data_IF_716763005680
#
_entry.id   IF_716763005680
#
_cell.length_a   1.000
_cell.length_b   1.000
_cell.length_c   1.000
_cell.angle_alpha   90.00
_cell.angle_beta   90.00
_cell.angle_gamma   90.00
#
_symmetry.space_group_name_H-M   'P 1'
#
loop_
_entity.id
_entity.type
_entity.pdbx_description
1 polymer ?
#
# COMPACT_ATOMS: atom_id res chain seq x y z
N UNK A 1 40.42 -42.00 -13.23
CA UNK A 1 40.01 -40.90 -11.63
C UNK A 1 39.57 -39.82 -12.33
N UNK A 2 40.73 -39.05 -12.81
CA UNK A 2 41.08 -37.43 -12.52
C UNK A 2 39.82 -36.74 -13.76
N UNK A 3 39.75 -37.08 -14.82
CA UNK A 3 38.27 -37.08 -15.59
C UNK A 3 37.38 -37.59 -15.11
N UNK A 4 36.73 -38.49 -14.45
CA UNK A 4 35.73 -38.19 -13.48
C UNK A 4 35.59 -37.34 -12.67
N UNK A 5 36.95 -37.45 -11.98
CA UNK A 5 36.28 -35.98 -10.78
C UNK A 5 36.26 -34.90 -11.14
N UNK A 6 36.41 -34.39 -12.36
CA UNK A 6 36.13 -33.57 -13.37
C UNK A 6 34.91 -33.44 -13.76
N UNK A 7 34.62 -34.39 -14.33
CA UNK A 7 33.30 -34.38 -15.33
C UNK A 7 32.30 -33.66 -13.70
N UNK A 8 32.53 -34.72 -12.89
CA UNK A 8 31.77 -34.48 -11.50
C UNK A 8 31.25 -33.18 -11.22
N UNK A 9 32.41 -32.62 -11.37
CA UNK A 9 32.86 -30.84 -10.51
C UNK A 9 31.73 -29.95 -11.59
N UNK A 10 32.27 -30.43 -12.75
CA UNK A 10 31.81 -29.42 -13.89
C UNK A 10 29.92 -29.82 -13.68
N UNK A 11 29.45 -31.02 -13.47
CA UNK A 11 27.83 -31.77 -13.05
C UNK A 11 27.62 -30.69 -12.31
N UNK A 12 27.98 -30.34 -11.33
CA UNK A 12 27.81 -29.95 -9.98
C UNK A 12 27.74 -28.37 -10.20
N UNK A 13 28.62 -27.56 -10.42
CA UNK A 13 29.27 -26.39 -11.29
C UNK A 13 27.73 -25.99 -12.13
N UNK A 14 27.17 -26.44 -13.32
CA UNK A 14 26.73 -26.72 -13.84
C UNK A 14 24.99 -26.40 -13.55
N UNK A 15 24.85 -27.52 -12.33
CA UNK A 15 23.73 -27.53 -11.25
C UNK A 15 23.40 -26.37 -10.85
N UNK A 16 24.33 -25.58 -10.32
CA UNK A 16 24.68 -24.95 -9.23
C UNK A 16 24.02 -23.60 -9.93
N UNK A 17 24.76 -23.41 -10.94
CA UNK A 17 24.25 -22.43 -11.99
C UNK A 17 22.88 -22.54 -12.97
N UNK A 18 22.53 -23.36 -12.95
CA UNK A 18 21.52 -23.58 -13.41
C UNK A 18 20.46 -23.00 -12.13
N UNK A 19 20.50 -23.40 -11.09
CA UNK A 19 19.60 -23.55 -9.80
C UNK A 19 19.57 -22.26 -9.59
N UNK A 20 20.82 -21.05 -9.39
CA UNK A 20 20.93 -20.18 -9.19
C UNK A 20 20.01 -19.14 -10.04
N UNK A 21 19.92 -19.48 -11.22
CA UNK A 21 18.60 -18.62 -12.18
C UNK A 21 17.60 -18.82 -11.80
N UNK A 22 17.31 -19.93 -11.07
CA UNK A 22 15.65 -20.33 -10.87
C UNK A 22 15.01 -19.32 -9.48
N UNK A 23 16.01 -18.78 -8.61
CA UNK A 23 16.14 -18.03 -7.46
C UNK A 23 16.04 -16.64 -8.60
N UNK A 24 14.95 -16.26 -7.32
CA UNK A 24 14.39 -14.61 -7.43
C UNK A 24 15.78 -14.13 -6.59
N UNK A 25 15.88 -12.85 -8.20
CA UNK A 25 17.18 -12.19 -7.80
C UNK A 25 16.33 -10.77 -7.14
N UNK A 26 16.65 -10.93 -5.98
CA UNK A 26 16.23 -9.09 -4.87
C UNK A 26 17.25 -8.97 -4.25
N UNK A 27 17.21 -7.33 -3.67
CA UNK A 27 18.20 -6.94 -2.47
C UNK A 27 17.50 -7.30 -1.40
N UNK A 28 16.28 -6.90 -1.29
CA UNK A 28 15.25 -7.85 -0.25
C UNK A 28 14.05 -9.01 -0.87
N UNK A 29 14.16 -9.65 -0.80
CA UNK A 29 13.21 -10.64 -1.13
C UNK A 29 11.59 -10.56 -0.57
N UNK A 30 10.11 -10.29 -0.85
CA UNK A 30 9.10 -10.67 -0.69
C UNK A 30 8.93 -12.34 0.30
N UNK A 31 8.94 -12.06 1.77
CA UNK A 31 9.14 -12.80 2.76
C UNK A 31 7.12 -13.16 3.15
N UNK A 32 6.77 -14.11 3.14
CA UNK A 32 5.33 -14.41 3.83
C UNK A 32 5.62 -14.26 5.63
N UNK A 33 6.00 -12.89 6.41
CA UNK A 33 6.09 -12.94 7.47
C UNK A 33 4.47 -13.33 8.46
N UNK A 34 3.60 -14.07 7.99
CA UNK A 34 2.06 -13.89 8.71
C UNK A 34 1.63 -13.25 8.67
N UNK A 35 1.81 -11.53 8.65
CA UNK A 35 1.21 -10.60 8.49
C UNK A 35 1.21 -9.25 7.02
N UNK A 36 0.05 -9.09 7.00
CA UNK A 36 -0.06 -7.69 5.70
C UNK A 36 -1.05 -6.77 6.17
N UNK A 37 -0.79 -5.55 5.45
CA UNK A 37 -1.44 -4.16 5.44
C UNK A 37 -2.93 -4.11 4.43
N UNK A 38 -4.07 -3.85 4.37
CA UNK A 38 -4.87 -3.64 3.66
C UNK A 38 -4.74 -1.81 3.98
N UNK A 39 -4.78 -1.17 2.93
CA UNK A 39 -4.83 0.58 2.90
C UNK A 39 -6.34 0.65 2.65
N UNK A 40 -7.00 1.40 2.77
CA UNK A 40 -8.05 2.17 2.54
C UNK A 40 -8.02 3.59 2.07
N UNK A 41 -8.57 3.88 0.86
CA UNK A 41 -8.63 5.69 0.70
C UNK A 41 -9.90 5.66 0.17
N UNK A 42 -10.77 6.59 1.18
CA UNK A 42 -12.06 7.44 0.47
C UNK A 42 -11.95 8.39 -0.22
N UNK A 43 -12.63 8.97 -1.45
CA UNK A 43 -12.11 10.42 -2.04
C UNK A 43 -12.27 11.43 -0.34
N UNK A 44 -11.38 12.49 -1.16
CA UNK A 44 -11.19 13.82 -0.38
C UNK A 44 -12.76 14.19 0.52
N UNK A 45 -12.45 14.96 1.35
CA UNK A 45 -13.93 15.41 2.36
C UNK A 45 -14.63 13.78 2.78
N UNK A 46 -14.56 12.55 2.17
CA UNK A 46 -15.07 11.90 3.73
C UNK A 46 -14.87 12.05 4.62
N UNK A 47 -16.03 11.40 5.70
CA UNK A 47 -15.65 11.76 6.81
C UNK A 47 -15.25 10.30 7.37
N UNK A 48 -15.16 10.61 8.47
CA UNK A 48 -14.51 9.45 9.26
C UNK A 48 -15.53 8.06 9.89
N UNK A 49 -16.84 8.60 9.65
CA UNK A 49 -18.18 7.91 9.84
C UNK A 49 -17.97 7.01 8.60
N UNK A 50 -18.34 7.76 7.33
CA UNK A 50 -18.29 6.93 5.54
C UNK A 50 -17.26 5.94 5.84
N UNK A 51 -15.88 6.49 6.42
CA UNK A 51 -14.74 5.07 6.46
C UNK A 51 -14.71 4.30 6.97
N UNK A 52 -15.70 4.36 8.23
CA UNK A 52 -15.42 3.65 9.46
C UNK A 52 -17.14 2.36 8.80
N UNK A 53 -17.88 2.82 8.17
CA UNK A 53 -18.60 2.16 6.96
C UNK A 53 -17.86 1.15 6.29
N UNK A 54 -17.06 1.83 5.55
CA UNK A 54 -16.30 1.00 4.63
C UNK A 54 -15.28 -0.32 5.17
N UNK A 55 -14.56 0.30 6.32
CA UNK A 55 -13.73 -0.81 6.59
C UNK A 55 -14.76 -1.94 7.36
N UNK A 56 -16.02 -1.77 8.05
CA UNK A 56 -16.98 -2.69 8.18
C UNK A 56 -17.36 -3.80 7.13
N UNK A 57 -17.47 -2.74 5.69
CA UNK A 57 -17.50 -4.31 4.48
C UNK A 57 -16.01 -4.68 4.49
N UNK A 58 -15.25 -4.31 4.68
CA UNK A 58 -14.16 -5.28 4.56
C UNK A 58 -13.62 -6.16 5.93
N UNK A 59 -13.53 -5.66 6.82
CA UNK A 59 -14.01 -6.75 7.95
C UNK A 59 -14.57 -7.86 7.68
N UNK A 60 -15.70 -7.74 6.99
CA UNK A 60 -16.91 -8.57 6.81
C UNK A 60 -16.60 -9.87 6.01
N UNK A 61 -15.59 -9.27 4.82
CA UNK A 61 -14.60 -9.90 3.71
C UNK A 61 -13.55 -10.65 4.66
N UNK A 62 -12.86 -10.29 5.45
CA UNK A 62 -11.66 -10.68 5.95
C UNK A 62 -12.28 -11.56 6.93
N UNK A 63 -13.29 -11.46 7.78
CA UNK A 63 -14.01 -12.29 8.95
C UNK A 63 -14.26 -14.04 8.33
N UNK A 64 -14.48 -13.49 6.88
CA UNK A 64 -15.06 -14.94 5.54
C UNK A 64 -13.91 -15.54 5.43
N UNK A 65 -12.46 -15.11 5.48
CA UNK A 65 -11.73 -15.16 4.21
C UNK A 65 -10.49 -16.24 5.18
N UNK A 66 -10.05 -17.51 4.59
CA UNK A 66 -9.82 -18.61 5.53
C UNK A 66 -8.09 -18.14 5.33
N UNK A 67 -7.34 -18.93 6.64
CA UNK A 67 -5.63 -18.97 6.45
C UNK A 67 -5.62 -17.35 7.28
N UNK A 68 -6.83 -16.84 7.69
CA UNK A 68 -6.52 -15.60 8.79
C UNK A 68 -6.75 -15.61 10.29
N UNK A 69 -6.16 -15.12 11.06
CA UNK A 69 -6.29 -15.55 12.46
C UNK A 69 -7.38 -14.12 13.26
N UNK A 70 -6.59 -12.62 12.64
CA UNK A 70 -7.07 -12.02 13.46
C UNK A 70 -7.13 -10.56 12.42
N UNK A 71 -7.40 -9.40 13.08
CA UNK A 71 -7.21 -7.90 11.95
C UNK A 71 -7.49 -7.13 13.22
N UNK A 72 -6.79 -6.24 12.93
CA UNK A 72 -6.85 -4.45 13.76
C UNK A 72 -7.06 -3.55 12.70
N UNK A 73 -8.20 -3.04 13.06
CA UNK A 73 -8.45 -2.02 12.01
C UNK A 73 -8.24 -0.29 12.85
N UNK A 74 -7.42 0.53 11.91
CA UNK A 74 -7.13 1.91 11.98
C UNK A 74 -7.99 2.82 11.16
N UNK A 75 -9.06 3.50 12.01
CA UNK A 75 -10.09 4.40 10.94
C UNK A 75 -9.01 5.90 11.04
N UNK A 76 -9.04 7.20 10.04
CA UNK A 76 -8.54 7.89 10.11
C UNK A 76 -6.95 8.00 9.94
N UNK A 77 -6.16 6.51 9.58
CA UNK A 77 -4.46 6.89 9.63
C UNK A 77 -4.76 5.90 8.22
N UNK A 78 -3.46 6.03 7.23
CA UNK A 78 -3.33 5.67 6.30
C UNK A 78 -2.05 5.11 6.84
N UNK A 79 -1.45 4.02 6.72
CA UNK A 79 -0.14 3.57 6.70
C UNK A 79 1.25 3.88 6.36
N UNK A 80 1.05 3.41 4.60
CA UNK A 80 1.13 3.27 3.35
C UNK A 80 1.72 4.85 3.51
N UNK A 81 0.85 6.01 3.47
CA UNK A 81 1.23 7.30 3.28
C UNK A 81 1.89 8.31 4.97
N UNK A 82 1.58 7.14 5.78
CA UNK A 82 2.00 8.09 7.34
C UNK A 82 1.64 9.12 7.59
N UNK A 83 0.12 9.32 6.71
CA UNK A 83 -1.10 10.59 7.51
C UNK A 83 -2.08 10.32 7.95
N UNK A 84 -2.64 11.39 8.87
CA UNK A 84 -3.87 11.16 9.41
C UNK A 84 -4.79 11.98 8.59
N UNK A 85 -5.61 11.21 8.33
CA UNK A 85 -7.04 12.06 7.55
C UNK A 85 -8.36 11.28 7.88
N UNK A 86 -9.15 11.72 8.20
CA UNK A 86 -11.00 10.88 8.24
C UNK A 86 -10.98 10.28 7.20
N UNK A 87 -10.29 10.18 5.84
CA UNK A 87 -11.35 9.79 4.48
C UNK A 87 -10.25 8.92 4.17
N UNK A 88 -9.04 8.35 5.48
CA UNK A 88 -7.84 6.80 5.28
C UNK A 88 -8.24 5.80 6.33
N UNK A 89 -8.36 4.63 5.90
CA UNK A 89 -8.13 3.57 6.87
C UNK A 89 -7.24 2.51 6.49
N UNK A 90 -6.62 1.92 8.16
CA UNK A 90 -5.38 0.71 7.71
C UNK A 90 -6.01 -0.25 8.33
N UNK A 91 -6.19 -1.95 7.90
CA UNK A 91 -6.57 -3.05 8.72
C UNK A 91 -5.07 -3.56 8.56
N UNK A 92 -4.51 -3.98 9.83
CA UNK A 92 -3.14 -4.95 9.78
C UNK A 92 -4.13 -6.26 10.20
N UNK A 93 -3.43 -7.20 9.49
CA UNK A 93 -4.36 -8.53 9.24
C UNK A 93 -2.76 -9.51 9.80
N UNK A 94 -3.50 -10.29 10.67
CA UNK A 94 -2.68 -11.47 11.42
C UNK A 94 -3.23 -12.74 10.61
N UNK A 95 -2.41 -13.24 9.98
CA UNK A 95 -2.60 -14.89 9.64
C UNK A 95 -2.22 -15.57 10.30
N UNK A 96 -2.85 -17.11 10.51
CA UNK A 96 -2.71 -18.64 10.46
C UNK A 96 -1.28 -18.68 10.90
N UNK A 97 -0.67 -19.47 12.19
CA UNK A 97 0.99 -20.47 11.66
C UNK A 97 1.22 -21.17 10.22
N UNK A 98 1.99 -20.37 10.14
CA UNK A 98 2.30 -21.53 8.88
C UNK A 98 2.57 -22.82 8.68
N UNK A 99 2.70 -23.60 9.23
CA UNK A 99 1.96 -25.19 10.12
C UNK A 99 0.52 -25.08 9.22
N UNK A 100 -0.55 -24.18 9.34
CA UNK A 100 -1.56 -24.52 9.07
C UNK A 100 -1.92 -23.79 7.57
N UNK A 101 -0.87 -23.56 6.64
CA UNK A 101 -0.92 -22.83 5.73
C UNK A 101 -0.18 -23.36 4.91
N UNK A 102 -0.87 -24.40 4.34
CA UNK A 102 0.49 -25.25 3.48
C UNK A 102 0.10 -25.00 1.77
N UNK A 103 -0.52 -24.07 1.56
CA UNK A 103 -1.52 -24.04 0.29
C UNK A 103 -0.33 -23.08 -0.33
N UNK A 104 -0.38 -22.86 -1.98
CA UNK A 104 -0.13 -21.32 -2.59
C UNK A 104 -1.16 -20.66 -2.27
N UNK A 105 -2.45 -21.24 -2.15
CA UNK A 105 -3.59 -20.08 -2.22
C UNK A 105 -3.73 -19.24 -0.44
N UNK A 106 -2.67 -19.79 0.50
CA UNK A 106 -3.01 -19.44 2.02
C UNK A 106 -1.84 -18.82 2.30
N UNK A 107 -0.70 -18.94 1.17
CA UNK A 107 0.71 -18.15 1.26
C UNK A 107 0.08 -16.20 1.24
N UNK A 108 0.87 -15.50 1.52
CA UNK A 108 0.66 -14.06 1.56
C UNK A 108 -0.32 -13.63 0.29
N UNK A 109 0.45 -14.07 -0.28
CA UNK A 109 0.67 -13.80 -1.65
C UNK A 109 -1.14 -14.23 -2.44
N UNK A 110 -0.95 -15.32 -2.18
CA UNK A 110 -1.95 -16.27 -2.26
C UNK A 110 -3.65 -15.17 -1.75
N UNK A 111 -3.34 -15.30 -0.40
CA UNK A 111 -4.61 -14.90 -0.02
C UNK A 111 -4.70 -13.08 -0.15
N UNK A 112 -3.70 -12.41 -0.41
CA UNK A 112 -4.26 -11.36 -1.09
C UNK A 112 -4.10 -10.92 -2.63
N UNK A 113 -3.76 -12.14 -3.44
CA UNK A 113 -4.47 -12.02 -4.52
C UNK A 113 -5.91 -11.95 -4.82
N UNK A 114 -6.67 -13.03 -3.89
CA UNK A 114 -8.25 -13.64 -3.72
C UNK A 114 -9.09 -12.52 -2.98
N UNK A 115 -7.99 -11.81 -2.28
CA UNK A 115 -8.96 -10.22 -1.75
C UNK A 115 -8.88 -9.27 -2.78
N UNK A 116 -8.52 -9.30 -3.68
CA UNK A 116 -8.32 -8.13 -4.48
C UNK A 116 -9.43 -7.54 -6.02
N UNK A 117 -10.01 -8.78 -5.70
CA UNK A 117 -11.23 -8.78 -6.65
C UNK A 117 -12.20 -8.47 -5.75
N UNK A 118 -12.64 -8.80 -4.41
CA UNK A 118 -13.56 -8.84 -3.65
C UNK A 118 -13.55 -7.16 -3.19
N UNK A 119 -12.18 -6.42 -2.98
CA UNK A 119 -12.07 -5.19 -2.31
C UNK A 119 -12.45 -4.09 -3.91
N UNK A 120 -12.24 -4.76 -4.89
CA UNK A 120 -12.59 -3.92 -6.25
C UNK A 120 -14.28 -4.08 -6.71
N UNK A 121 -14.97 -4.85 -5.47
CA UNK A 121 -16.38 -4.94 -5.45
C UNK A 121 -16.93 -3.58 -4.76
N UNK A 122 -16.19 -3.30 -4.06
CA UNK A 122 -16.34 -1.72 -3.05
C UNK A 122 -15.76 -0.46 -3.84
N UNK A 123 -16.97 0.13 -4.14
CA UNK A 123 -16.37 0.89 -5.55
C UNK A 123 -16.54 2.62 -4.51
N UNK A 124 -16.53 2.52 -3.11
CA UNK A 124 -16.36 3.81 -2.63
C UNK A 124 -15.49 4.28 -2.19
N UNK A 125 -14.07 3.51 -2.56
CA UNK A 125 -12.61 3.52 -1.75
C UNK A 125 -11.99 2.72 -2.79
N UNK A 126 -10.55 3.81 -2.86
CA UNK A 126 -9.43 2.96 -3.52
C UNK A 126 -8.46 1.53 -2.04
N UNK A 127 -9.22 0.36 -2.15
CA UNK A 127 -8.64 -0.79 -1.58
C UNK A 127 -7.67 -1.35 -1.85
N UNK A 128 -6.50 -1.50 -1.48
CA UNK A 128 -5.67 -2.55 -1.57
C UNK A 128 -4.63 -3.28 -0.69
N UNK A 129 -4.76 -4.08 -0.69
CA UNK A 129 -3.75 -5.34 0.00
C UNK A 129 -2.28 -5.23 -0.16
N UNK A 130 -1.42 -4.71 0.77
CA UNK A 130 -0.01 -4.78 0.47
C UNK A 130 0.42 -5.35 1.75
N UNK A 131 2.08 -5.95 1.27
CA UNK A 131 2.87 -6.78 2.32
C UNK A 131 4.11 -5.70 2.99
N UNK A 132 3.87 -5.79 4.58
CA UNK A 132 4.73 -5.09 4.97
C UNK A 132 6.04 -5.47 4.90
N UNK A 133 7.18 -4.45 5.07
CA UNK A 133 8.59 -4.08 4.06
C UNK A 133 9.06 -5.60 5.56
N UNK A 134 10.21 -6.58 5.05
CA UNK A 134 11.13 -7.56 6.18
C UNK A 134 11.77 -6.92 6.82
N UNK A 135 12.39 -5.74 6.84
CA UNK A 135 13.61 -4.51 7.15
C UNK A 135 12.71 -3.20 7.12
N UNK A 136 12.62 -2.95 8.76
CA UNK A 136 11.93 -1.77 9.35
C UNK A 136 12.88 -0.11 8.53
N UNK A 137 12.32 0.54 8.31
CA UNK A 137 12.64 1.96 7.59
C UNK A 137 12.73 1.98 5.93
N UNK A 138 12.77 1.23 5.26
CA UNK A 138 12.47 0.77 3.70
C UNK A 138 10.58 1.26 3.42
N UNK A 139 10.36 1.87 4.21
CA UNK A 139 8.78 2.17 4.12
C UNK A 139 7.90 1.54 4.51
N UNK A 140 6.73 1.72 4.67
CA UNK A 140 5.50 1.24 5.07
C UNK A 140 4.52 -0.14 4.14
N UNK A 141 4.99 -0.09 2.89
CA UNK A 141 4.84 -1.11 2.04
C UNK A 141 5.60 -1.40 1.08
N UNK A 142 5.88 -2.52 0.68
CA UNK A 142 6.72 -3.02 -0.70
C UNK A 142 6.79 -2.04 -1.91
N UNK A 143 7.93 -1.91 -2.40
CA UNK A 143 7.53 -1.25 -3.83
C UNK A 143 8.87 0.34 -3.76
N UNK A 144 8.47 1.21 -4.38
CA UNK A 144 9.00 2.18 -4.69
C UNK A 144 8.06 3.55 -4.81
N UNK A 145 8.55 4.82 -4.29
CA UNK A 145 7.64 5.97 -4.42
C UNK A 145 8.35 6.65 -5.57
N UNK A 146 7.59 7.44 -6.73
CA UNK A 146 7.68 7.72 -6.93
C UNK A 146 7.37 9.60 -7.17
N UNK A 147 8.31 10.47 -7.44
CA UNK A 147 7.88 11.95 -7.24
C UNK A 147 8.01 12.33 -7.90
N UNK A 148 6.55 12.80 -8.78
CA UNK A 148 5.89 13.58 -9.61
C UNK A 148 6.23 15.08 -9.73
N UNK A 149 6.81 16.07 -10.26
CA UNK A 149 6.83 17.22 -9.95
C UNK A 149 7.18 18.21 -11.30
N UNK A 150 6.25 19.14 -10.95
CA UNK A 150 6.32 20.92 -12.22
C UNK A 150 7.30 21.76 -11.52
N UNK A 151 8.26 21.44 -12.40
CA UNK A 151 9.95 22.17 -12.36
C UNK A 151 9.72 23.25 -12.69
N UNK A 152 8.55 23.49 -13.88
CA UNK A 152 8.44 25.28 -14.23
C UNK A 152 8.01 25.88 -13.49
N UNK A 153 6.97 25.20 -12.10
CA UNK A 153 5.93 26.21 -11.73
C UNK A 153 4.99 26.92 -12.22
N UNK A 154 4.69 26.38 -13.69
CA UNK A 154 3.71 27.05 -14.26
C UNK A 154 2.66 26.49 -14.32
N UNK A 155 2.77 25.56 -13.85
CA UNK A 155 0.96 24.34 -14.00
C UNK A 155 0.32 24.59 -12.81
N UNK A 156 -1.25 24.85 -12.77
CA UNK A 156 -1.85 24.74 -11.55
C UNK A 156 -2.07 23.35 -11.41
N UNK A 157 -2.58 23.63 -9.63
CA UNK A 157 -2.77 22.22 -9.23
C UNK A 157 -3.55 21.23 -10.08
N UNK A 158 -4.86 21.74 -10.76
CA UNK A 158 -5.83 21.53 -11.48
C UNK A 158 -4.85 20.55 -12.53
N UNK A 159 -4.22 21.14 -13.44
CA UNK A 159 -3.39 20.62 -14.19
C UNK A 159 -2.19 19.28 -14.07
N UNK A 160 -1.93 19.69 -12.96
CA UNK A 160 -0.68 18.56 -12.01
C UNK A 160 -1.63 17.54 -11.77
N UNK A 161 -2.93 17.84 -11.94
CA UNK A 161 -4.03 16.55 -11.28
C UNK A 161 -3.91 15.77 -12.59
N UNK A 162 -4.34 16.58 -13.37
CA UNK A 162 -4.75 15.76 -14.97
C UNK A 162 -3.58 15.12 -15.37
N UNK A 163 -1.83 15.63 -15.50
CA UNK A 163 -1.03 14.91 -16.12
C UNK A 163 -0.73 13.34 -14.68
N UNK A 164 -0.91 14.06 -13.38
CA UNK A 164 -0.65 12.61 -12.37
C UNK A 164 -1.79 11.70 -13.08
N UNK A 165 -2.97 11.56 -13.76
CA UNK A 165 -3.95 10.90 -13.83
C UNK A 165 -3.54 10.27 -15.05
N UNK A 166 -2.68 11.03 -16.36
CA UNK A 166 -2.36 10.51 -17.28
C UNK A 166 -1.50 9.80 -17.11
N UNK A 167 -0.35 10.27 -16.10
CA UNK A 167 0.82 9.23 -15.76
C UNK A 167 0.54 7.79 -15.37
N UNK A 168 -0.46 7.78 -13.88
CA UNK A 168 -1.31 6.71 -13.40
C UNK A 168 -1.82 5.49 -14.46
N UNK A 169 -2.57 6.26 -15.75
CA UNK A 169 -3.00 5.24 -16.35
C UNK A 169 -2.19 5.10 -17.00
N UNK A 170 -1.17 5.28 -17.79
CA UNK A 170 0.30 4.25 -18.80
C UNK A 170 1.19 3.61 -17.41
N UNK A 171 1.24 3.70 -16.03
CA UNK A 171 1.99 3.05 -15.25
C UNK A 171 1.01 1.65 -15.24
N UNK A 172 -0.47 1.85 -15.02
CA UNK A 172 -0.96 0.83 -14.96
C UNK A 172 -0.87 -0.38 -16.10
N UNK A 173 -0.80 0.22 -17.26
CA UNK A 173 -0.61 -1.15 -18.55
C UNK A 173 1.33 -1.13 -18.66
N UNK A 174 1.93 -1.17 -17.41
CA UNK A 174 3.22 -1.84 -17.32
C UNK A 174 2.77 -3.24 -16.85
N UNK A 175 3.09 -4.20 -17.16
CA UNK A 175 3.25 -5.32 -16.65
C UNK A 175 4.43 -5.61 -15.51
N UNK A 176 5.19 -4.68 -15.42
CA UNK A 176 6.67 -4.92 -14.44
C UNK A 176 6.09 -4.27 -12.86
N UNK A 177 4.89 -3.03 -13.27
CA UNK A 177 4.32 -2.58 -11.77
C UNK A 177 3.05 -2.93 -11.87
N UNK A 178 2.80 -3.84 -9.99
CA UNK A 178 2.07 -3.94 -9.54
C UNK A 178 0.92 -2.75 -9.38
N UNK A 179 0.28 -2.60 -8.07
CA UNK A 179 -0.50 -1.73 -8.03
C UNK A 179 0.19 -0.77 -7.62
N UNK A 180 -0.43 0.30 -8.39
CA UNK A 180 0.17 1.58 -8.93
C UNK A 180 -0.93 3.13 -8.22
N UNK A 181 -0.84 3.26 -7.65
CA UNK A 181 -1.30 4.65 -6.63
C UNK A 181 -1.11 6.01 -6.45
N UNK A 182 -1.86 7.02 -6.07
CA UNK A 182 -1.56 8.18 -5.54
C UNK A 182 -2.29 9.19 -4.21
N UNK A 183 -1.76 9.41 -3.45
CA UNK A 183 -2.38 10.41 -2.36
C UNK A 183 -2.45 11.64 -2.72
N UNK A 184 -2.17 12.11 -4.12
CA UNK A 184 -2.25 13.51 -4.39
C UNK A 184 -4.18 13.53 -5.04
N UNK A 185 -4.68 14.73 -4.34
CA UNK A 185 -6.14 14.64 -5.02
C UNK A 185 -5.95 16.38 -5.15
N UNK A 186 -6.28 16.79 -6.59
CA UNK A 186 -6.23 18.22 -6.45
C UNK A 186 -7.76 18.97 -6.22
N UNK A 187 -8.81 18.39 -5.47
CA UNK A 187 -9.45 19.03 -5.45
C UNK A 187 -9.60 18.56 -3.78
N UNK A 188 -8.92 18.65 -3.48
CA UNK A 188 -8.94 18.14 -1.88
C UNK A 188 -9.63 19.93 -0.98
N UNK A 189 -10.58 19.48 -0.44
CA UNK A 189 -11.77 20.07 0.05
C UNK A 189 -10.39 21.23 1.28
N UNK A 190 -10.42 22.36 1.36
CA UNK A 190 -9.78 23.38 2.08
C UNK A 190 -10.74 24.33 3.07
N UNK A 191 -10.27 24.44 4.31
CA UNK A 191 -10.99 25.55 4.67
C UNK A 191 -10.02 26.50 5.14
N UNK A 192 -9.78 27.96 4.65
CA UNK A 192 -9.11 29.01 4.92
C UNK A 192 -9.70 29.82 6.08
N UNK A 193 -8.78 29.32 7.58
CA UNK A 193 -9.21 30.34 8.49
C UNK A 193 -8.36 31.78 8.69
N UNK A 194 -9.25 33.05 8.02
CA UNK A 194 -8.71 33.98 8.40
C UNK A 194 -8.91 34.66 9.50
N UNK A 195 -7.82 34.79 10.51
CA UNK A 195 -8.03 35.29 11.57
C UNK A 195 -8.05 36.93 11.40
N UNK A 196 -9.36 37.92 12.09
CA UNK A 196 -9.08 39.16 12.05
C UNK A 196 -8.57 39.41 13.67
N UNK A 197 -7.19 39.59 13.72
CA UNK A 197 -6.61 40.11 14.77
C UNK A 197 -6.68 41.58 15.40
N UNK A 198 -7.02 41.85 15.02
CA UNK A 198 -7.69 43.78 15.20
C UNK A 198 -9.17 43.77 16.01
N UNK A 199 -9.63 42.24 15.55
CA UNK A 199 -11.31 42.45 16.86
C UNK A 199 -10.82 41.41 17.34
N UNK A 200 -9.82 40.56 17.35
CA UNK A 200 -9.66 39.61 18.21
C UNK A 200 -8.93 40.66 19.35
N UNK A 201 -8.31 41.23 19.59
CA UNK A 201 -7.72 42.18 20.35
C UNK A 201 -8.89 43.08 21.00
N UNK A 202 -9.15 43.26 20.02
CA UNK A 202 -10.68 44.83 20.55
C UNK A 202 -11.49 43.34 21.57
N UNK A 203 -11.75 42.37 21.07
CA UNK A 203 -12.34 41.38 22.28
C UNK A 203 -11.66 41.21 23.28
N UNK A 204 -10.56 41.28 23.99
CA UNK A 204 -9.39 40.76 24.68
C UNK A 204 -9.55 39.12 24.29
N UNK A 205 -8.82 38.62 23.28
CA UNK A 205 -8.48 37.08 22.69
C UNK A 205 -7.41 37.17 22.08
N UNK A 206 -6.33 36.13 23.31
CA UNK A 206 -5.64 36.43 23.42
C UNK A 206 -4.73 35.95 21.78
N UNK A 207 -4.06 36.72 20.80
CA UNK A 207 -3.54 35.89 19.09
C UNK A 207 -2.06 35.59 19.85
N UNK A 208 -2.48 34.44 20.44
CA UNK A 208 -0.81 33.97 20.32
C UNK A 208 -0.43 33.31 18.96
N UNK A 209 0.78 33.64 18.47
CA UNK A 209 2.04 33.21 16.78
C UNK A 209 1.74 31.55 17.23
#
# INVERSE_FOLDING_TARGET
RALLTIAIVAAVAVGDSLFARMLPAGFIPDEDQGIFGVNVQLPAGASLERTSLVLKKIEDILAKTDGLDSFQTVGGYGAVTSTYQPNYGTIFVRMKPWADRKTAELHVNGIMGGLRPQFAAIPEAVIFPFNIPTLSGFGAASGFNFLLQDRSGSMTIAQLGEQTQKFLAAARQRPELGTVFTSFDPNYPQVKVELDREKARTLGVPVNE
#
